data_IF_031266263015
#
_entry.id   IF_031266263015
#
_cell.length_a   1.000
_cell.length_b   1.000
_cell.length_c   1.000
_cell.angle_alpha   90.00
_cell.angle_beta   90.00
_cell.angle_gamma   90.00
#
_symmetry.space_group_name_H-M   'P 1'
#
loop_
_entity.id
_entity.type
_entity.pdbx_description
1 polymer ?
#
# COMPACT_ATOMS: atom_id res chain seq x y z
N UNK A 1 -16.81 -9.63 -3.62
CA UNK A 1 -15.45 -8.95 -4.40
C UNK A 1 -15.52 -8.82 -5.86
N UNK A 2 -16.57 -9.57 -6.96
CA UNK A 2 -16.43 -9.24 -7.95
C UNK A 2 -17.31 -7.37 -8.32
N UNK A 3 -18.10 -7.37 -7.33
CA UNK A 3 -18.98 -6.30 -7.37
C UNK A 3 -17.81 -5.15 -7.19
N UNK A 4 -17.07 -5.22 -6.34
CA UNK A 4 -16.55 -4.56 -5.68
C UNK A 4 -14.99 -4.07 -7.19
N UNK A 5 -14.81 -4.90 -7.67
CA UNK A 5 -13.58 -4.75 -8.67
C UNK A 5 -14.24 -3.95 -9.78
N UNK A 6 -15.73 -3.80 -9.94
CA UNK A 6 -16.26 -3.64 -10.95
C UNK A 6 -16.80 -2.28 -11.16
N UNK A 7 -16.72 -1.74 -9.43
CA UNK A 7 -16.65 -0.44 -9.23
C UNK A 7 -15.54 0.11 -9.05
N UNK A 8 -14.57 0.07 -9.12
CA UNK A 8 -13.15 0.53 -9.67
C UNK A 8 -12.67 0.78 -10.92
N UNK A 9 -14.08 -0.14 -12.04
CA UNK A 9 -13.68 0.66 -13.45
C UNK A 9 -12.95 -0.93 -13.75
N UNK A 10 -12.52 -1.79 -13.22
CA UNK A 10 -11.55 -3.03 -13.38
C UNK A 10 -12.36 -3.90 -14.87
N UNK A 11 -10.72 -3.84 -15.85
CA UNK A 11 -11.62 -4.98 -16.75
C UNK A 11 -11.61 -6.12 -16.55
N UNK A 12 -12.46 -7.02 -17.20
CA UNK A 12 -12.84 -8.42 -16.65
C UNK A 12 -11.59 -9.26 -17.25
N UNK A 13 -10.78 -9.27 -17.93
CA UNK A 13 -9.84 -9.79 -17.75
C UNK A 13 -8.78 -9.69 -16.28
N UNK A 14 -8.60 -8.51 -15.97
CA UNK A 14 -7.93 -8.36 -14.57
C UNK A 14 -8.91 -8.77 -13.42
N UNK A 15 -9.99 -8.60 -13.88
CA UNK A 15 -11.00 -9.24 -12.60
C UNK A 15 -10.26 -11.04 -12.30
N UNK A 16 -10.42 -11.59 -13.60
CA UNK A 16 -10.36 -13.19 -14.05
C UNK A 16 -9.12 -13.43 -13.22
N UNK A 17 -8.39 -12.81 -13.60
CA UNK A 17 -6.72 -12.87 -13.06
C UNK A 17 -6.52 -12.98 -11.84
N UNK A 18 -7.37 -11.78 -11.33
CA UNK A 18 -7.02 -11.60 -9.93
C UNK A 18 -8.13 -12.81 -9.02
N UNK A 19 -8.94 -13.11 -8.98
CA UNK A 19 -10.33 -14.55 -8.99
C UNK A 19 -9.18 -15.83 -9.22
N UNK A 20 -8.43 -15.86 -10.28
CA UNK A 20 -7.84 -17.21 -10.11
C UNK A 20 -6.44 -17.33 -9.67
N UNK A 21 -6.00 -16.46 -8.83
CA UNK A 21 -4.88 -16.52 -7.65
C UNK A 21 -5.52 -17.45 -6.63
N UNK A 22 -4.78 -17.43 -6.04
CA UNK A 22 -4.89 -19.07 -4.87
C UNK A 22 -4.90 -17.87 -3.66
N UNK A 23 -6.10 -17.22 -3.56
CA UNK A 23 -6.24 -16.67 -2.43
C UNK A 23 -8.02 -16.43 -2.03
N UNK A 24 -8.19 -16.80 -0.64
CA UNK A 24 -9.78 -16.95 -0.33
C UNK A 24 -10.17 -15.61 -0.19
N UNK A 25 -10.54 -14.87 -1.39
CA UNK A 25 -11.46 -13.82 -0.73
C UNK A 25 -12.69 -13.87 0.14
N UNK A 26 -13.39 -15.02 -0.03
CA UNK A 26 -14.38 -15.08 0.85
C UNK A 26 -14.31 -14.94 2.38
N UNK A 27 -12.69 -15.20 2.94
CA UNK A 27 -12.45 -15.05 4.39
C UNK A 27 -12.15 -13.22 4.70
N UNK A 28 -12.05 -12.69 3.44
CA UNK A 28 -12.01 -11.12 3.57
C UNK A 28 -12.94 -10.39 4.60
N UNK A 29 -12.77 -9.88 5.21
CA UNK A 29 -13.91 -8.73 5.67
C UNK A 29 -14.36 -7.45 4.47
N UNK A 30 -15.64 -7.40 4.31
CA UNK A 30 -15.87 -6.73 3.30
C UNK A 30 -16.08 -5.10 3.82
N UNK A 31 -15.98 -4.73 5.04
CA UNK A 31 -15.93 -3.37 5.64
C UNK A 31 -14.38 -2.93 5.49
N UNK A 32 -13.31 -3.83 5.84
CA UNK A 32 -12.14 -3.77 5.41
C UNK A 32 -11.71 -3.45 3.75
N UNK A 33 -12.18 -4.16 3.04
CA UNK A 33 -11.89 -3.98 1.77
C UNK A 33 -12.52 -2.74 1.06
N UNK A 34 -13.97 -2.43 1.51
CA UNK A 34 -14.27 -0.83 1.47
C UNK A 34 -13.31 0.27 1.71
N UNK A 35 -13.22 0.11 3.22
CA UNK A 35 -12.20 1.14 4.18
C UNK A 35 -11.05 1.03 3.60
N UNK A 36 -9.99 0.18 2.92
CA UNK A 36 -8.98 0.36 2.47
C UNK A 36 -8.69 1.16 0.94
N UNK A 37 -9.68 0.67 0.32
CA UNK A 37 -9.81 1.46 -1.00
C UNK A 37 -10.49 3.07 -1.01
N UNK A 38 -11.18 3.36 0.24
CA UNK A 38 -12.10 4.62 0.12
C UNK A 38 -10.93 5.48 1.18
N UNK A 39 -9.90 4.44 2.17
CA UNK A 39 -8.33 5.47 2.42
C UNK A 39 -7.45 5.80 0.95
N UNK A 40 -7.60 4.73 0.30
CA UNK A 40 -6.57 5.26 -0.82
C UNK A 40 -7.24 6.62 -1.12
N UNK A 41 -8.16 6.89 -1.39
CA UNK A 41 -8.93 8.00 -2.26
C UNK A 41 -8.62 9.36 -1.30
N UNK A 42 -9.00 9.27 0.01
CA UNK A 42 -8.89 9.92 0.49
C UNK A 42 -7.04 10.60 0.63
N UNK A 43 -6.21 9.88 0.61
CA UNK A 43 -5.31 9.94 0.38
C UNK A 43 -4.62 10.52 -0.92
N UNK A 44 -5.44 10.50 -1.69
CA UNK A 44 -4.68 11.29 -3.23
C UNK A 44 -4.96 10.35 -4.17
N UNK A 45 -4.90 9.38 -4.05
CA UNK A 45 -4.45 8.22 -5.29
C UNK A 45 -5.84 7.87 -6.57
N UNK A 46 -5.58 8.26 -7.31
CA UNK A 46 -6.37 7.96 -8.30
C UNK A 46 -7.30 6.57 -8.78
N UNK A 47 -8.47 6.54 -9.51
CA UNK A 47 -8.79 5.26 -9.57
C UNK A 47 -7.81 4.32 -10.33
N UNK A 48 -7.38 4.89 -11.46
CA UNK A 48 -6.45 4.47 -11.98
C UNK A 48 -5.21 3.55 -11.19
N UNK A 49 -4.38 4.97 -10.75
CA UNK A 49 -3.32 4.01 -9.19
C UNK A 49 -3.90 2.79 -8.28
N UNK A 50 -5.38 2.72 -8.00
CA UNK A 50 -5.91 2.03 -6.89
C UNK A 50 -6.05 0.44 -7.86
N UNK A 51 -6.79 0.79 -8.97
CA UNK A 51 -6.69 -0.34 -9.64
C UNK A 51 -5.04 -1.00 -10.05
N UNK A 52 -4.03 -0.49 -10.17
CA UNK A 52 -3.06 -0.97 -10.97
C UNK A 52 -2.48 -1.51 -9.50
N UNK A 53 -2.36 -1.23 -7.98
CA UNK A 53 -2.19 -1.60 -6.89
C UNK A 53 -2.60 -2.55 -6.35
N UNK A 54 -4.36 -2.79 -7.00
CA UNK A 54 -5.08 -3.97 -6.31
C UNK A 54 -4.96 -5.47 -7.41
N UNK A 55 -4.30 -4.93 -8.57
CA UNK A 55 -3.39 -6.29 -9.68
C UNK A 55 -2.68 -6.55 -9.36
N UNK A 56 -1.45 -5.85 -8.71
CA UNK A 56 -0.21 -5.99 -8.31
C UNK A 56 -0.04 -6.90 -6.80
N UNK A 57 -1.19 -5.96 -5.99
CA UNK A 57 -1.07 -6.92 -4.69
C UNK A 57 -2.41 -7.13 -4.11
N UNK A 58 -3.64 -7.82 -4.43
CA UNK A 58 -4.74 -8.24 -4.04
C UNK A 58 -5.24 -7.96 -2.42
N UNK A 59 -3.72 -8.77 -1.70
CA UNK A 59 -3.92 -9.36 -1.05
C UNK A 59 -4.12 -8.18 0.33
N UNK A 60 -4.07 -6.28 0.23
CA UNK A 60 -3.42 -5.55 1.20
C UNK A 60 -5.38 -5.32 1.41
N UNK A 61 -5.98 -5.41 0.66
CA UNK A 61 -7.21 -5.68 0.69
C UNK A 61 -7.47 -6.41 1.82
N UNK A 62 -6.71 -7.28 2.53
CA UNK A 62 -7.38 -8.13 3.56
C UNK A 62 -6.68 -7.57 4.95
N UNK A 63 -6.37 -6.15 5.04
CA UNK A 63 -5.34 -5.45 5.63
C UNK A 63 -6.98 -5.12 6.77
N UNK A 64 -6.53 -4.73 8.19
CA UNK A 64 -7.69 -3.92 8.63
C UNK A 64 -7.12 -2.83 8.05
N UNK A 65 -8.49 -2.04 8.17
CA UNK A 65 -8.46 -0.51 8.18
C UNK A 65 -7.94 0.57 8.39
N UNK A 66 -7.75 -0.28 9.88
CA UNK A 66 -6.82 0.86 11.22
C UNK A 66 -5.39 0.92 10.55
N UNK A 67 -5.33 -0.43 10.33
CA UNK A 67 -3.66 -0.38 10.13
C UNK A 67 -3.12 0.14 8.95
N UNK A 68 -4.22 -0.15 7.71
CA UNK A 68 -3.62 0.63 6.87
C UNK A 68 -3.45 2.00 6.59
N UNK A 69 -4.66 2.94 7.72
CA UNK A 69 -4.82 3.79 8.37
C UNK A 69 -3.17 4.62 8.96
N UNK A 70 -2.89 3.99 9.60
CA UNK A 70 -1.89 4.14 10.96
C UNK A 70 -0.43 4.06 10.04
N UNK A 71 -0.39 3.19 9.04
CA UNK A 71 0.60 3.01 7.82
C UNK A 71 0.87 4.34 7.09
N UNK A 72 -0.30 4.84 6.58
CA UNK A 72 -0.33 6.04 5.22
C UNK A 72 -0.05 7.11 6.30
N UNK A 73 -0.51 6.95 7.75
CA UNK A 73 0.01 8.48 8.33
C UNK A 73 1.07 7.96 8.54
N UNK A 74 2.18 7.60 9.29
CA UNK A 74 3.17 7.25 9.56
C UNK A 74 4.05 7.62 8.01
N UNK A 75 4.14 7.60 7.24
CA UNK A 75 4.61 7.66 5.72
C UNK A 75 4.45 8.89 5.35
N UNK A 76 3.39 9.61 6.11
CA UNK A 76 2.54 11.19 5.25
C UNK A 76 3.28 12.22 6.31
N UNK A 77 3.18 12.09 7.38
CA UNK A 77 3.27 12.79 8.60
C UNK A 77 4.58 12.42 9.36
N UNK A 78 5.44 11.23 9.38
CA UNK A 78 6.61 11.13 10.29
C UNK A 78 7.70 11.08 8.99
N UNK A 79 7.54 10.37 8.20
CA UNK A 79 8.57 10.38 6.66
C UNK A 79 8.31 11.34 6.11
N UNK A 80 7.65 12.11 6.14
CA UNK A 80 7.39 13.63 5.37
C UNK A 80 7.29 13.73 4.28
N UNK A 81 6.57 12.15 3.38
CA UNK A 81 6.56 11.53 1.92
C UNK A 81 5.34 12.69 1.46
N UNK A 82 5.10 13.47 0.89
CA UNK A 82 4.39 14.13 0.30
C UNK A 82 3.34 13.22 -0.84
N UNK A 83 3.76 12.49 -1.69
CA UNK A 83 2.72 11.83 -3.25
C UNK A 83 3.31 10.42 -2.82
N UNK A 84 2.28 9.84 -1.71
CA UNK A 84 1.86 8.31 -1.43
C UNK A 84 1.49 7.87 -2.72
N UNK A 85 0.71 8.26 -3.72
CA UNK A 85 0.28 7.30 -4.46
C UNK A 85 1.15 7.63 -5.84
N UNK A 86 2.59 8.10 -5.61
CA UNK A 86 3.49 7.69 -6.16
C UNK A 86 4.26 6.80 -5.72
N UNK A 87 4.81 6.76 -4.41
CA UNK A 87 5.47 5.69 -3.41
C UNK A 87 4.72 4.24 -4.14
N UNK A 88 3.09 3.94 -3.40
CA UNK A 88 2.98 2.87 -3.90
C UNK A 88 2.69 2.28 -4.87
N UNK A 89 2.23 3.54 -6.22
CA UNK A 89 2.56 2.87 -7.67
C UNK A 89 3.83 2.51 -7.81
N UNK A 90 4.67 2.44 -7.64
CA UNK A 90 6.21 2.09 -7.75
C UNK A 90 6.19 0.66 -6.66
N UNK A 91 5.31 0.77 -5.73
CA UNK A 91 5.58 -0.49 -5.30
C UNK A 91 4.91 -0.84 -3.97
N UNK A 92 3.32 -1.78 -4.79
CA UNK A 92 2.26 -2.00 -4.45
C UNK A 92 2.59 -3.16 -2.72
N UNK A 93 3.70 -3.22 -2.76
CA UNK A 93 3.77 -4.24 -1.41
C UNK A 93 3.97 -3.65 -0.44
N UNK A 94 4.04 -2.51 -0.53
CA UNK A 94 4.35 -1.61 0.68
C UNK A 94 3.00 -1.57 1.70
N UNK A 95 1.97 -1.86 0.82
CA UNK A 95 0.65 -1.80 1.52
C UNK A 95 0.48 -2.75 2.53
N UNK A 96 1.23 -3.90 2.01
CA UNK A 96 1.00 -5.02 2.73
C UNK A 96 2.25 -4.74 4.23
N UNK A 97 2.84 -4.12 4.46
CA UNK A 97 4.10 -4.01 5.36
C UNK A 97 3.11 -3.44 6.53
N UNK A 98 3.26 -3.48 7.76
CA UNK A 98 3.04 -2.89 9.24
C UNK A 98 4.01 -2.09 8.81
N UNK A 99 3.42 -0.84 10.08
CA UNK A 99 4.13 0.09 10.69
C UNK A 99 5.49 -0.01 10.85
N UNK A 100 5.55 -0.86 12.31
CA UNK A 100 6.80 -1.16 13.08
C UNK A 100 7.93 -1.86 12.05
N UNK A 101 7.71 -2.30 11.40
CA UNK A 101 8.28 -2.82 10.20
C UNK A 101 9.43 -1.18 9.30
N UNK A 102 8.56 -0.37 8.98
CA UNK A 102 9.25 0.89 8.64
C UNK A 102 10.04 1.65 9.37
N UNK A 103 9.27 1.51 11.02
CA UNK A 103 9.80 1.89 11.83
C UNK A 103 11.22 1.06 11.95
N UNK A 104 11.48 0.24 12.17
CA UNK A 104 12.52 -0.95 12.56
C UNK A 104 13.42 -0.29 11.32
N UNK A 105 13.00 -0.62 9.70
CA UNK A 105 13.87 -0.01 8.59
C UNK A 105 15.18 1.54 9.29
N UNK A 106 13.77 2.50 9.56
CA UNK A 106 14.42 3.99 9.90
C UNK A 106 15.21 3.66 10.96
N UNK A 107 15.09 3.07 11.81
CA UNK A 107 15.79 3.00 13.22
C UNK A 107 17.03 2.48 12.61
N UNK A 108 16.67 1.43 11.81
CA UNK A 108 18.83 0.69 11.26
C UNK A 108 19.23 2.09 10.42
N UNK A 109 18.77 2.81 9.75
CA UNK A 109 19.55 3.67 8.51
C UNK A 109 19.94 4.99 9.90
N UNK A 110 18.86 5.30 10.63
CA UNK A 110 19.83 6.14 11.37
C UNK A 110 20.74 5.98 12.70
N UNK A 111 20.86 4.49 12.69
CA UNK A 111 22.29 4.10 13.50
C UNK A 111 23.51 4.14 12.75
N UNK A 112 22.30 3.62 11.28
CA UNK A 112 23.87 3.99 10.15
C UNK A 112 24.40 5.16 9.85
N UNK A 113 24.05 6.52 10.34
CA UNK A 113 23.92 7.85 10.28
C UNK A 113 23.84 8.37 9.15
N UNK A 114 22.40 8.14 8.96
CA UNK A 114 21.63 8.61 8.10
C UNK A 114 20.80 9.62 8.58
N UNK A 115 20.14 10.88 7.93
CA UNK A 115 19.09 11.73 8.63
C UNK A 115 17.88 11.66 8.23
N UNK A 116 16.66 11.74 8.42
CA UNK A 116 15.37 11.59 8.62
C UNK A 116 15.21 12.00 6.40
N UNK A 117 15.50 13.16 6.29
CA UNK A 117 15.64 13.40 5.00
C UNK A 117 16.42 12.34 3.84
N UNK A 118 17.37 11.92 4.57
CA UNK A 118 18.41 10.86 3.48
C UNK A 118 17.12 9.97 3.72
N UNK A 119 16.99 8.78 4.51
CA UNK A 119 15.83 8.17 4.57
C UNK A 119 14.55 8.49 3.90
N UNK A 120 14.24 9.99 3.88
CA UNK A 120 12.92 10.26 2.95
C UNK A 120 13.49 10.17 1.54
N UNK A 121 14.48 10.86 0.84
CA UNK A 121 15.42 10.37 -0.12
C UNK A 121 15.42 9.26 -0.70
N UNK A 122 15.91 8.31 0.20
CA UNK A 122 16.19 7.12 -0.32
C UNK A 122 14.83 5.97 0.03
N UNK A 123 14.05 6.18 -0.18
CA UNK A 123 12.55 5.64 0.03
C UNK A 123 11.98 5.93 -1.18
N UNK A 124 11.82 7.31 -1.49
CA UNK A 124 11.13 7.84 -2.16
C UNK A 124 12.00 7.44 -4.13
N UNK A 125 13.70 7.48 -3.75
CA UNK A 125 14.29 7.05 -5.10
C UNK A 125 14.17 5.36 -5.19
N UNK A 126 14.07 4.70 -4.18
CA UNK A 126 13.72 3.29 -4.46
C UNK A 126 13.02 2.90 -3.45
N UNK A 127 11.63 2.44 -3.66
CA UNK A 127 10.52 2.16 -2.63
C UNK A 127 10.69 0.87 -2.58
N UNK A 128 11.36 -0.32 -2.97
CA UNK A 128 12.01 -1.49 -2.50
C UNK A 128 13.20 -1.90 -1.46
N UNK A 129 13.62 -0.40 -0.79
CA UNK A 129 15.05 -1.01 -0.49
C UNK A 129 14.71 -0.98 0.80
N UNK A 130 13.31 -0.71 1.25
CA UNK A 130 12.99 -1.11 2.74
C UNK A 130 12.86 -3.16 2.69
N UNK A 131 12.49 -3.74 1.65
CA UNK A 131 13.08 -5.11 1.64
C UNK A 131 14.33 -5.33 1.80
N UNK A 132 15.42 -4.57 1.21
CA UNK A 132 16.47 -4.73 1.49
C UNK A 132 17.27 -5.06 2.73
N UNK A 133 17.68 -6.22 3.37
CA UNK A 133 18.07 -6.18 4.73
C UNK A 133 19.91 -6.70 4.92
#
# INVERSE_FOLDING_TARGET
MISILKELEMEDQDIKNILSMDIDFDSFDINDIKGNIELLKLFGFSLKEIRNIVIANPMFLNNMTKDTLDLLNYIKEELNITYLNLLFDNNPFLLSKEKFEIKEFVSKKEKEGLTKEDIKDLIESNPYVIDEV
#
